data_IF_327471303147
#
_entry.id   IF_327471303147
#
_cell.length_a   1.000
_cell.length_b   1.000
_cell.length_c   1.000
_cell.angle_alpha   90.00
_cell.angle_beta   90.00
_cell.angle_gamma   90.00
#
_symmetry.space_group_name_H-M   'P 1'
#
loop_
_entity.id
_entity.type
_entity.pdbx_description
1 polymer ?
#
# COMPACT_ATOMS: atom_id res chain seq x y z
N UNK A 1 3.09 6.77 17.94
CA UNK A 1 3.82 4.91 17.72
C UNK A 1 3.29 5.12 16.19
N UNK A 2 2.09 4.78 16.21
CA UNK A 2 1.12 4.58 14.74
C UNK A 2 1.96 4.49 13.33
N UNK A 3 1.72 6.36 13.70
CA UNK A 3 1.81 7.11 12.02
C UNK A 3 3.55 6.71 11.83
N UNK A 4 4.34 6.69 12.81
CA UNK A 4 5.79 6.30 12.35
C UNK A 4 6.35 5.19 12.63
N UNK A 5 5.95 3.89 13.00
CA UNK A 5 5.94 2.24 12.47
C UNK A 5 5.63 2.69 10.66
N UNK A 6 4.08 3.01 10.55
CA UNK A 6 3.57 2.97 9.22
C UNK A 6 4.27 3.79 7.91
N UNK A 7 4.95 5.08 8.28
CA UNK A 7 6.18 5.69 7.43
C UNK A 7 7.13 4.62 7.14
N UNK A 8 7.99 4.13 8.67
CA UNK A 8 9.11 3.29 8.54
C UNK A 8 8.40 1.99 7.49
N UNK A 9 7.40 1.67 7.89
CA UNK A 9 7.05 0.27 6.92
C UNK A 9 6.80 0.49 5.63
N UNK A 10 6.02 1.61 4.80
CA UNK A 10 6.13 1.97 3.59
C UNK A 10 7.37 1.91 2.90
N UNK A 11 8.17 2.85 3.64
CA UNK A 11 10.07 3.40 3.26
C UNK A 11 10.54 1.82 3.02
N UNK A 12 10.68 0.96 4.10
CA UNK A 12 11.80 -0.22 4.19
C UNK A 12 10.96 -1.60 3.07
N UNK A 13 9.64 -1.30 2.97
CA UNK A 13 8.93 -2.17 2.24
C UNK A 13 9.33 -1.83 0.55
N UNK A 14 9.24 -0.09 -0.09
CA UNK A 14 9.50 0.31 -1.24
C UNK A 14 11.44 -0.33 -1.59
N UNK A 15 11.69 0.38 -0.85
CA UNK A 15 13.34 0.07 -0.61
C UNK A 15 13.98 -1.06 -0.87
N UNK A 16 13.33 -1.90 0.14
CA UNK A 16 14.12 -3.15 -0.14
C UNK A 16 13.73 -3.86 -1.02
N UNK A 17 12.23 -3.64 -1.51
CA UNK A 17 11.98 -4.29 -2.97
C UNK A 17 13.14 -3.85 -3.97
N UNK A 18 13.22 -2.51 -4.01
CA UNK A 18 13.92 -1.70 -5.25
C UNK A 18 15.22 -2.42 -5.24
N UNK A 19 16.00 -2.44 -3.85
CA UNK A 19 17.23 -2.61 -3.77
C UNK A 19 17.17 -4.23 -4.15
N UNK A 20 16.92 -5.07 -3.66
CA UNK A 20 16.41 -6.56 -4.13
C UNK A 20 16.49 -6.94 -5.27
N UNK A 21 15.69 -6.93 -6.27
CA UNK A 21 15.33 -6.67 -7.46
C UNK A 21 16.81 -5.69 -8.30
N UNK A 22 17.16 -4.61 -8.16
CA UNK A 22 17.99 -3.76 -8.59
C UNK A 22 19.38 -5.45 -8.57
N UNK A 23 19.50 -5.49 -7.26
CA UNK A 23 21.29 -6.36 -7.32
C UNK A 23 21.07 -7.69 -7.93
N UNK A 24 19.45 -8.59 -8.15
CA UNK A 24 18.76 -9.56 -9.33
C UNK A 24 18.52 -9.31 -10.43
N UNK A 25 18.31 -8.07 -10.99
CA UNK A 25 18.14 -7.69 -12.55
C UNK A 25 19.61 -6.58 -12.64
N UNK A 26 20.65 -6.50 -11.89
CA UNK A 26 21.89 -5.41 -12.38
C UNK A 26 22.50 -6.02 -12.92
N UNK A 27 22.79 -7.51 -13.28
CA UNK A 27 24.10 -8.24 -13.94
C UNK A 27 23.44 -8.30 -14.93
N UNK A 28 21.73 -8.13 -15.63
CA UNK A 28 21.05 -8.56 -16.95
C UNK A 28 21.26 -7.00 -17.95
N UNK A 29 21.04 -7.53 -19.25
CA UNK A 29 21.12 -6.44 -20.37
C UNK A 29 20.23 -7.56 -21.38
N UNK A 30 20.56 -6.12 -22.08
CA UNK A 30 19.77 -6.80 -23.32
C UNK A 30 18.13 -7.24 -23.51
N UNK A 31 17.60 -8.81 -23.82
CA UNK A 31 16.48 -9.50 -24.59
C UNK A 31 16.45 -10.13 -22.85
N UNK A 32 17.64 -10.61 -21.96
CA UNK A 32 17.20 -11.26 -20.72
C UNK A 32 16.45 -10.03 -19.61
N UNK A 33 17.32 -8.62 -19.52
CA UNK A 33 16.82 -7.99 -18.78
C UNK A 33 15.10 -7.64 -19.32
N UNK A 34 15.05 -7.63 -20.47
CA UNK A 34 13.37 -7.22 -20.79
C UNK A 34 12.00 -8.30 -20.47
N UNK A 35 13.02 -9.54 -20.67
CA UNK A 35 12.15 -10.38 -20.30
C UNK A 35 11.65 -10.63 -18.83
N UNK A 36 12.74 -10.44 -17.98
CA UNK A 36 12.92 -10.63 -16.66
C UNK A 36 11.84 -9.32 -15.91
N UNK A 37 12.22 -8.11 -16.25
CA UNK A 37 11.47 -7.01 -15.98
C UNK A 37 9.84 -6.69 -16.52
N UNK A 38 9.72 -7.31 -17.65
CA UNK A 38 8.37 -7.51 -18.44
C UNK A 38 7.17 -8.19 -18.27
N UNK A 39 8.01 -10.07 -16.90
CA UNK A 39 7.06 -10.75 -16.74
C UNK A 39 6.95 -10.23 -15.01
N UNK A 40 8.19 -9.49 -14.28
CA UNK A 40 8.26 -9.18 -13.10
C UNK A 40 7.13 -8.37 -12.96
N UNK A 41 6.82 -7.02 -14.00
CA UNK A 41 5.73 -6.22 -13.88
C UNK A 41 3.96 -7.08 -14.19
N UNK A 42 3.60 -7.96 -14.99
CA UNK A 42 2.80 -8.56 -15.39
C UNK A 42 2.29 -9.40 -14.40
N UNK A 43 3.60 -10.18 -13.17
CA UNK A 43 3.20 -11.22 -12.42
C UNK A 43 2.78 -10.32 -11.15
N UNK A 44 3.03 -8.74 -11.13
CA UNK A 44 2.46 -7.99 -10.02
C UNK A 44 1.42 -6.88 -10.30
N UNK A 45 0.93 -7.15 -12.04
CA UNK A 45 -0.03 -6.50 -11.98
C UNK A 45 -1.29 -7.57 -12.39
N UNK A 46 -1.36 -8.63 -12.77
CA UNK A 46 -2.19 -10.03 -12.70
C UNK A 46 -2.52 -10.51 -11.34
N UNK A 47 -1.40 -10.16 -10.00
CA UNK A 47 -1.65 -10.84 -8.68
C UNK A 47 -2.40 -9.74 -7.95
N UNK A 48 -2.81 -7.86 -8.57
CA UNK A 48 -3.09 -7.29 -8.23
C UNK A 48 -4.50 -7.41 -8.36
N UNK A 49 -4.64 -7.69 -9.73
CA UNK A 49 -6.34 -8.04 -10.14
C UNK A 49 -6.88 -9.09 -10.03
N UNK A 50 -5.87 -10.45 -9.51
CA UNK A 50 -6.73 -11.34 -8.55
C UNK A 50 -7.26 -11.33 -6.81
N UNK A 51 -6.10 -10.23 -6.52
CA UNK A 51 -6.42 -9.89 -5.50
C UNK A 51 -7.89 -8.93 -4.94
N UNK A 52 -7.45 -7.96 -6.03
CA UNK A 52 -8.73 -6.95 -6.34
C UNK A 52 -10.09 -7.69 -6.43
N UNK A 53 -10.17 -8.57 -6.95
CA UNK A 53 -11.11 -9.38 -7.66
C UNK A 53 -11.89 -10.59 -6.34
N UNK A 54 -10.42 -10.77 -5.71
CA UNK A 54 -11.05 -11.39 -4.48
C UNK A 54 -11.90 -10.63 -3.54
N UNK A 55 -11.05 -9.27 -3.17
CA UNK A 55 -11.88 -8.57 -2.45
C UNK A 55 -13.10 -7.81 -2.65
N UNK A 56 -13.31 -7.80 -4.08
CA UNK A 56 -14.58 -7.53 -4.85
C UNK A 56 -15.79 -8.30 -4.61
N UNK A 57 -15.44 -9.50 -4.20
CA UNK A 57 -16.18 -10.97 -4.39
C UNK A 57 -16.87 -10.79 -2.50
N UNK A 58 -15.58 -10.52 -1.65
CA UNK A 58 -15.89 -10.63 -0.10
C UNK A 58 -16.00 -9.43 0.42
N UNK A 59 -17.43 -8.45 -0.40
CA UNK A 59 -17.51 -7.48 0.03
C UNK A 59 -18.87 -7.85 0.99
N UNK A 60 -19.37 -6.97 2.08
CA UNK A 60 -19.91 -7.19 2.95
C UNK A 60 -21.47 -6.98 1.84
N UNK A 61 -22.46 -7.91 2.44
CA UNK A 61 -23.72 -8.12 2.05
C UNK A 61 -24.43 -6.55 3.05
N UNK A 62 -25.40 -5.99 1.73
CA UNK A 62 -26.16 -4.53 2.92
C UNK A 62 -27.00 -5.45 4.24
N UNK A 63 -26.77 -4.95 5.26
CA UNK A 63 -27.02 -5.56 6.36
C UNK A 63 -26.37 -6.16 7.65
N UNK A 64 -24.85 -6.94 7.11
CA UNK A 64 -23.74 -7.44 8.27
C UNK A 64 -23.31 -6.36 8.74
N UNK A 65 -22.95 -6.24 9.98
CA UNK A 65 -22.34 -5.15 10.85
C UNK A 65 -20.68 -5.81 10.45
N UNK A 66 -19.99 -4.81 10.00
CA UNK A 66 -18.50 -5.41 10.14
C UNK A 66 -17.92 -5.39 11.09
N UNK A 67 -17.24 -6.69 11.42
CA UNK A 67 -16.77 -6.73 12.42
C UNK A 67 -14.97 -6.35 12.53
N UNK A 68 -14.83 -5.33 13.18
CA UNK A 68 -13.70 -4.65 13.85
C UNK A 68 -12.77 -5.74 13.67
N UNK A 69 -11.52 -5.56 13.21
CA UNK A 69 -10.14 -6.69 13.55
C UNK A 69 -9.85 -6.43 14.45
N UNK A 70 -9.56 -7.84 15.19
CA UNK A 70 -9.21 -7.97 16.61
C UNK A 70 -8.27 -7.34 17.16
N UNK A 71 -7.15 -7.11 16.59
CA UNK A 71 -6.08 -6.07 16.64
C UNK A 71 -6.44 -4.68 16.96
N UNK A 72 -7.67 -4.23 16.57
CA UNK A 72 -8.21 -2.92 16.64
C UNK A 72 -8.59 -2.75 18.40
N UNK A 73 -8.91 -3.61 18.87
CA UNK A 73 -9.18 -3.03 20.25
C UNK A 73 -8.45 -3.25 21.01
N UNK A 74 -7.05 -3.63 21.01
CA UNK A 74 -6.03 -3.29 21.95
C UNK A 74 -5.09 -2.04 21.66
N UNK A 75 -5.32 -1.21 20.44
CA UNK A 75 -4.58 -0.30 19.78
C UNK A 75 -4.83 1.69 20.99
N UNK A 76 -5.95 1.49 21.78
CA UNK A 76 -6.02 2.46 22.55
C UNK A 76 -5.10 2.39 23.85
N UNK A 77 -4.73 1.18 24.15
CA UNK A 77 -4.36 1.18 25.37
C UNK A 77 -2.64 0.66 24.79
N UNK A 78 -2.04 0.34 23.41
CA UNK A 78 -0.79 0.40 22.74
C UNK A 78 0.32 1.54 23.45
N UNK A 79 1.10 1.19 24.28
CA UNK A 79 2.41 1.76 24.38
C UNK A 79 2.85 1.98 23.05
N UNK A 80 3.87 3.83 23.04
CA UNK A 80 3.98 4.30 21.54
C UNK A 80 4.52 3.40 20.67
N UNK A 81 5.42 2.06 21.41
CA UNK A 81 6.70 0.68 20.85
C UNK A 81 5.41 -0.24 20.50
N UNK A 82 4.68 -0.80 21.00
CA UNK A 82 3.75 -1.57 19.93
C UNK A 82 2.63 -1.03 19.42
N UNK A 83 2.12 0.33 19.29
CA UNK A 83 1.52 1.02 18.47
C UNK A 83 2.59 1.50 16.79
N UNK A 84 3.81 1.60 17.27
CA UNK A 84 4.84 1.43 16.13
C UNK A 84 5.13 0.04 15.14
N UNK A 85 5.29 -0.52 16.28
CA UNK A 85 5.22 -2.54 15.71
C UNK A 85 3.48 -2.68 14.86
N UNK A 86 2.74 -2.44 15.65
CA UNK A 86 1.60 -2.20 14.72
C UNK A 86 1.38 -1.68 13.36
N UNK A 87 1.25 -0.52 13.23
CA UNK A 87 1.70 -0.10 12.16
C UNK A 87 2.97 -0.25 11.35
N UNK A 88 3.89 -0.77 11.14
CA UNK A 88 4.79 -1.51 10.90
C UNK A 88 4.34 -2.76 9.96
N UNK A 89 3.75 -3.41 11.17
CA UNK A 89 3.19 -4.85 10.18
C UNK A 89 2.02 -4.54 9.43
N UNK A 90 1.13 -3.70 9.47
CA UNK A 90 -0.04 -3.55 9.03
C UNK A 90 0.69 -3.04 7.39
N UNK A 91 1.54 -1.75 7.62
CA UNK A 91 2.27 -1.63 6.41
C UNK A 91 2.84 -2.53 5.30
N UNK A 92 3.46 -3.65 6.18
CA UNK A 92 4.46 -4.28 5.27
C UNK A 92 3.70 -5.87 5.03
N UNK A 93 2.79 -5.87 6.40
CA UNK A 93 2.09 -7.91 5.90
C UNK A 93 0.80 -7.84 5.32
N UNK A 94 -0.18 -6.54 5.70
CA UNK A 94 -1.53 -6.64 4.61
C UNK A 94 -0.65 -6.66 3.28
N UNK A 95 -1.40 -7.64 2.32
CA UNK A 95 -1.51 -8.13 1.36
C UNK A 95 -1.85 -6.91 0.27
N UNK A 96 -2.96 -6.30 0.16
CA UNK A 96 -2.68 -4.70 -0.61
C UNK A 96 -1.65 -3.74 -0.08
N UNK A 97 -0.86 -3.61 0.73
CA UNK A 97 0.14 -3.04 0.56
C UNK A 97 1.31 -3.65 0.43
N UNK A 98 1.00 -4.29 0.61
CA UNK A 98 2.38 -5.90 0.04
C UNK A 98 2.88 -5.36 -1.56
N UNK A 99 1.62 -5.59 -2.03
CA UNK A 99 1.40 -5.87 -3.29
C UNK A 99 1.89 -4.26 -4.13
N UNK A 100 0.94 -3.22 -3.56
CA UNK A 100 1.17 -1.79 -3.93
C UNK A 100 2.85 -1.49 -3.60
N UNK A 101 3.40 -1.73 -2.98
CA UNK A 101 4.85 -1.13 -1.89
C UNK A 101 5.81 -2.16 -2.88
N UNK A 102 5.85 -3.67 -3.06
CA UNK A 102 6.49 -4.26 -3.95
C UNK A 102 6.38 -3.59 -5.18
N UNK A 103 5.16 -3.54 -5.52
CA UNK A 103 5.04 -3.15 -6.79
C UNK A 103 5.35 -1.60 -7.59
N UNK A 104 5.48 -0.78 -6.63
CA UNK A 104 6.11 0.29 -6.80
C UNK A 104 8.05 0.10 -6.63
N UNK A 105 8.02 -0.76 -6.02
CA UNK A 105 9.95 -0.61 -5.54
C UNK A 105 10.14 -1.55 -6.68
N UNK A 106 9.61 -2.37 -7.33
CA UNK A 106 9.73 -3.12 -8.49
C UNK A 106 10.35 -2.17 -9.95
N UNK A 107 8.65 -1.19 -10.04
CA UNK A 107 9.06 -0.39 -10.99
C UNK A 107 10.36 1.06 -10.82
N UNK A 108 10.75 1.41 -10.06
CA UNK A 108 11.82 1.77 -9.73
C UNK A 108 12.92 1.11 -9.95
N UNK A 109 12.88 -0.46 -9.74
CA UNK A 109 14.07 -1.28 -9.68
C UNK A 109 14.74 -1.58 -11.25
N UNK A 110 13.24 -0.85 -12.12
CA UNK A 110 13.35 -1.93 -13.63
C UNK A 110 13.50 -0.50 -14.25
N UNK A 111 12.93 1.16 -13.78
CA UNK A 111 12.97 1.72 -14.40
C UNK A 111 14.68 2.75 -14.51
N UNK A 112 15.52 1.97 -13.39
CA UNK A 112 16.51 2.57 -13.00
C UNK A 112 17.11 4.05 -12.87
N UNK A 113 16.34 4.87 -12.38
CA UNK A 113 16.21 6.22 -12.14
C UNK A 113 17.56 6.80 -11.10
N UNK A 114 17.76 7.37 -10.99
CA UNK A 114 19.04 8.02 -10.28
C UNK A 114 18.51 7.96 -8.97
N UNK A 115 19.42 7.91 -7.91
CA UNK A 115 19.48 7.87 -6.70
C UNK A 115 18.37 8.67 -5.92
N UNK A 116 18.43 10.28 -6.12
CA UNK A 116 18.12 11.50 -5.75
C UNK A 116 16.32 10.97 -6.48
N UNK A 117 15.79 10.56 -7.53
CA UNK A 117 14.72 10.18 -8.21
C UNK A 117 14.33 9.25 -7.25
N UNK A 118 14.50 8.27 -6.58
CA UNK A 118 14.43 6.90 -5.82
C UNK A 118 14.14 7.81 -4.98
N UNK A 119 14.74 7.96 -4.18
CA UNK A 119 14.62 9.14 -3.09
C UNK A 119 13.73 9.83 -3.04
N UNK A 120 13.38 10.55 -3.79
CA UNK A 120 11.60 11.33 -3.46
C UNK A 120 10.86 10.52 -4.14
N UNK A 121 10.85 9.63 -5.17
CA UNK A 121 10.09 8.86 -5.24
C UNK A 121 9.07 8.12 -4.25
N UNK A 122 10.12 7.60 -3.40
CA UNK A 122 9.79 7.08 -1.53
C UNK A 122 9.47 7.41 -0.88
N UNK A 123 10.14 8.98 -0.21
CA UNK A 123 9.26 9.51 0.20
C UNK A 123 8.09 10.40 -0.53
N UNK A 124 7.49 10.65 -1.45
CA UNK A 124 5.99 11.12 -1.94
C UNK A 124 5.37 9.52 -1.69
N UNK A 125 5.79 8.88 -1.62
CA UNK A 125 4.94 7.49 -2.03
C UNK A 125 4.13 7.28 -0.07
N UNK A 126 5.27 7.84 0.80
CA UNK A 126 5.26 7.42 1.94
C UNK A 126 4.35 8.80 2.64
N UNK A 127 4.36 10.03 1.90
CA UNK A 127 3.31 10.81 2.26
C UNK A 127 2.24 10.79 2.17
N UNK A 128 1.99 10.18 0.75
CA UNK A 128 0.53 10.13 -0.23
C UNK A 128 -0.38 8.44 0.41
N UNK A 129 1.07 7.37 1.30
CA UNK A 129 0.15 6.30 2.01
C UNK A 129 -0.25 6.54 3.10
N UNK A 130 0.41 8.12 3.81
CA UNK A 130 0.15 8.08 5.14
C UNK A 130 -0.76 9.39 5.26
N UNK A 131 -1.47 10.11 4.17
CA UNK A 131 -1.92 11.09 4.38
C UNK A 131 -3.54 10.87 4.96
N UNK A 132 -4.18 9.47 4.55
CA UNK A 132 -5.41 9.56 4.98
C UNK A 132 -5.19 9.49 6.82
N UNK A 133 -4.18 9.01 7.37
CA UNK A 133 -3.86 8.93 8.24
C UNK A 133 -3.52 9.98 9.15
N UNK A 134 -3.12 10.84 8.66
CA UNK A 134 -2.19 12.22 8.86
C UNK A 134 -3.50 13.45 9.17
N UNK A 135 -4.62 12.87 8.18
CA UNK A 135 -6.14 13.77 8.22
C UNK A 135 -6.38 13.37 9.35
N UNK A 136 -7.04 12.01 9.50
CA UNK A 136 -7.60 11.62 10.72
C UNK A 136 -6.84 11.91 12.03
N UNK A 137 -5.38 11.81 12.15
CA UNK A 137 -4.68 12.23 13.57
C UNK A 137 -5.28 13.45 13.68
N UNK A 138 -5.16 14.47 12.82
CA UNK A 138 -4.84 16.06 13.00
C UNK A 138 -6.24 16.53 13.11
N UNK A 139 -7.11 15.51 12.43
CA UNK A 139 -8.37 16.27 13.04
C UNK A 139 -9.07 15.74 14.63
N UNK A 140 -8.30 14.62 15.09
CA UNK A 140 -8.18 14.65 16.36
C UNK A 140 -7.88 15.30 17.56
N UNK A 141 -6.55 15.72 16.88
CA UNK A 141 -6.11 16.56 17.47
C UNK A 141 -6.46 18.32 18.12
N UNK A 142 -6.97 18.27 16.92
CA UNK A 142 -7.07 20.21 16.83
C UNK A 142 -8.62 20.52 16.39
N UNK A 143 -9.58 19.58 16.29
CA UNK A 143 -10.66 19.33 16.30
C UNK A 143 -11.54 18.70 16.51
N UNK A 144 -11.51 17.71 17.84
CA UNK A 144 -11.98 16.64 17.93
C UNK A 144 -13.77 16.49 17.84
N UNK A 145 -14.58 17.92 18.86
CA UNK A 145 -15.86 17.70 19.02
C UNK A 145 -16.40 18.32 17.42
N UNK A 146 -15.97 18.47 16.37
CA UNK A 146 -16.10 18.99 14.67
C UNK A 146 -16.36 17.89 14.15
N UNK A 147 -15.28 17.33 14.46
CA UNK A 147 -14.77 15.60 13.45
C UNK A 147 -15.19 14.60 13.67
N UNK A 148 -15.73 14.44 15.07
CA UNK A 148 -16.14 12.92 16.08
C UNK A 148 -17.56 12.75 14.78
N UNK A 149 -18.51 13.66 14.47
CA UNK A 149 -19.90 13.53 13.98
C UNK A 149 -19.20 12.76 12.34
N UNK A 150 -18.78 13.82 11.47
CA UNK A 150 -18.30 13.66 10.28
C UNK A 150 -17.32 12.11 10.38
N UNK A 151 -16.37 11.91 11.24
CA UNK A 151 -15.48 10.61 11.13
C UNK A 151 -16.45 9.62 10.99
N UNK A 152 -17.37 9.81 12.25
CA UNK A 152 -18.28 8.84 12.50
C UNK A 152 -19.39 8.47 10.95
N UNK A 153 -19.53 9.18 10.68
CA UNK A 153 -20.35 8.85 9.13
C UNK A 153 -19.56 8.20 8.13
N UNK A 154 -18.15 9.04 8.17
CA UNK A 154 -17.31 8.35 6.68
C UNK A 154 -17.06 7.39 7.33
N UNK A 155 -16.55 6.58 8.66
CA UNK A 155 -16.37 5.70 8.70
C UNK A 155 -17.83 3.89 8.80
N UNK A 156 -18.61 5.14 8.65
CA UNK A 156 -19.56 3.61 8.44
C UNK A 156 -19.90 3.56 7.05
N UNK A 157 -19.35 4.88 6.24
CA UNK A 157 -19.69 4.79 4.60
C UNK A 157 -18.33 4.14 4.33
N UNK A 158 -17.28 4.23 4.80
CA UNK A 158 -16.00 3.29 4.50
C UNK A 158 -16.13 1.83 4.46
N UNK A 159 -16.46 1.65 6.00
CA UNK A 159 -16.52 0.26 6.16
C UNK A 159 -17.44 -0.34 5.08
N UNK A 160 -18.78 0.31 4.52
CA UNK A 160 -19.63 -0.91 3.65
C UNK A 160 -19.00 -0.72 2.04
N UNK A 161 -17.90 0.41 1.73
CA UNK A 161 -17.72 0.51 0.63
C UNK A 161 -16.17 -0.11 0.69
N UNK A 162 -15.21 -0.04 1.64
CA UNK A 162 -13.98 -0.16 2.22
C UNK A 162 -13.23 -1.05 0.69
N UNK A 163 -13.86 -2.96 0.79
CA UNK A 163 -13.64 -3.63 -0.25
C UNK A 163 -13.71 -3.63 -1.80
N UNK A 164 -14.25 -2.61 -1.89
CA UNK A 164 -15.17 -1.51 -3.21
C UNK A 164 -14.13 -0.62 -3.51
N UNK A 165 -13.43 0.43 -2.86
CA UNK A 165 -12.24 1.19 -3.18
C UNK A 165 -11.00 0.71 -3.22
N UNK A 166 -10.91 -0.33 -2.36
CA UNK A 166 -9.41 -1.52 -2.21
C UNK A 166 -9.62 -2.04 -3.34
N UNK A 167 -10.38 -2.62 -4.48
CA UNK A 167 -10.31 -3.36 -5.29
C UNK A 167 -9.93 -2.23 -6.42
N UNK A 168 -11.02 -1.26 -6.63
CA UNK A 168 -10.72 0.32 -7.30
C UNK A 168 -9.32 0.35 -7.48
N UNK A 169 -8.36 0.32 -6.70
CA UNK A 169 -7.27 0.80 -6.49
C UNK A 169 -6.04 -0.01 -6.94
N UNK A 170 -5.96 -1.60 -6.30
CA UNK A 170 -5.43 -2.55 -6.98
C UNK A 170 -5.86 -2.72 -8.33
N UNK A 171 -6.90 -2.75 -8.97
CA UNK A 171 -7.36 -2.75 -10.21
C UNK A 171 -6.76 -1.62 -11.09
N UNK A 172 -6.54 -0.73 -10.56
CA UNK A 172 -5.78 0.72 -11.06
C UNK A 172 -4.43 0.15 -11.37
N UNK A 173 -3.73 -0.03 -10.32
CA UNK A 173 -2.45 -0.51 -9.81
C UNK A 173 -1.93 -1.60 -10.25
N UNK A 174 -3.07 -2.40 -10.61
CA UNK A 174 -2.86 -3.61 -11.77
C UNK A 174 -2.09 -3.63 -13.11
N UNK A 175 -3.60 -2.43 -13.35
CA UNK A 175 -3.37 -2.08 -14.91
C UNK A 175 -2.16 -1.45 -14.90
N UNK A 176 -1.95 -0.07 -14.01
CA UNK A 176 -0.43 0.39 -14.86
C UNK A 176 0.35 -0.64 -14.61
N UNK A 177 0.80 -1.63 -13.78
CA UNK A 177 1.93 -2.40 -13.93
C UNK A 177 1.63 -3.61 -15.05
N UNK A 178 0.58 -3.74 -15.43
CA UNK A 178 0.52 -4.63 -16.70
C UNK A 178 1.20 -4.02 -17.60
N UNK A 179 0.29 -2.42 -17.74
CA UNK A 179 0.96 -1.50 -19.11
C UNK A 179 2.18 -1.68 -19.19
N UNK A 180 3.11 -1.36 -17.58
CA UNK A 180 4.25 -1.17 -17.84
C UNK A 180 4.86 -2.47 -18.40
N UNK A 181 4.56 -3.70 -18.06
CA UNK A 181 4.88 -4.85 -18.37
C UNK A 181 4.73 -5.21 -19.85
N UNK A 182 4.11 -4.76 -20.41
CA UNK A 182 3.87 -4.88 -21.98
C UNK A 182 4.49 -3.93 -22.53
N UNK A 183 4.57 -2.66 -22.57
CA UNK A 183 5.40 -1.98 -22.93
C UNK A 183 7.16 -2.55 -22.92
N UNK A 184 7.45 -3.47 -22.17
CA UNK A 184 8.94 -3.35 -22.15
C UNK A 184 9.11 -4.52 -23.08
N UNK A 185 8.38 -5.35 -23.75
CA UNK A 185 8.50 -6.06 -24.51
C UNK A 185 8.36 -5.51 -26.16
#
# INVERSE_FOLDING_TARGET
>A
GFLVGWVVGVVALVSLTTLVLRLVTGPMTGTAYRVVAGLLMLAVGVLAWVVALRRWRARPRPGRKAQWPSWAEGVEEADPARASGLGFALATLDTKNLLLGAGAGAYLAIARPAFTTVLWSVLALAVIASSALLVVILGFRFARARVEAPLGRLAEGLELNLGGIESAVLLVAGGLAVGVGLGIF
#
